data_IF_808944414501
#
_entry.id   IF_808944414501
#
_cell.length_a   1.000
_cell.length_b   1.000
_cell.length_c   1.000
_cell.angle_alpha   90.00
_cell.angle_beta   90.00
_cell.angle_gamma   90.00
#
_symmetry.space_group_name_H-M   'P 1'
#
loop_
_entity.id
_entity.type
_entity.pdbx_description
1 polymer ?
#
# COMPACT_ATOMS: atom_id res chain seq x y z
N UNK A 1 0.30 -8.81 -24.10
CA UNK A 1 0.96 -7.91 -22.89
C UNK A 1 1.15 -8.83 -21.45
N UNK A 2 -0.06 -9.28 -20.69
CA UNK A 2 -0.37 -10.60 -19.86
C UNK A 2 0.83 -11.16 -19.53
N UNK A 3 0.69 -12.12 -20.76
CA UNK A 3 2.09 -13.00 -20.67
C UNK A 3 3.63 -12.64 -20.78
N UNK A 4 4.06 -11.73 -21.07
CA UNK A 4 4.90 -10.88 -21.23
C UNK A 4 5.35 -10.27 -19.66
N UNK A 5 4.55 -9.64 -18.71
CA UNK A 5 4.83 -10.24 -17.30
C UNK A 5 4.75 -10.97 -16.35
N UNK A 6 4.02 -12.10 -16.72
CA UNK A 6 4.28 -13.21 -16.40
C UNK A 6 5.73 -13.92 -15.81
N UNK A 7 5.86 -14.10 -17.48
CA UNK A 7 7.55 -14.47 -17.39
C UNK A 7 8.54 -13.34 -16.58
N UNK A 8 8.06 -12.39 -16.00
CA UNK A 8 9.31 -11.66 -15.23
C UNK A 8 7.99 -11.63 -13.57
N UNK A 9 8.49 -12.79 -12.92
CA UNK A 9 7.72 -13.02 -11.41
C UNK A 9 7.37 -11.32 -10.38
N UNK A 10 8.59 -10.84 -10.61
CA UNK A 10 8.76 -9.70 -9.43
C UNK A 10 7.79 -8.80 -10.22
N UNK A 11 7.55 -8.37 -11.45
CA UNK A 11 6.80 -7.46 -12.09
C UNK A 11 5.54 -7.47 -12.28
N UNK A 12 5.64 -8.81 -12.37
CA UNK A 12 3.98 -9.50 -11.92
C UNK A 12 3.40 -9.19 -10.48
N UNK A 13 3.96 -9.74 -9.59
CA UNK A 13 4.67 -9.40 -8.48
C UNK A 13 3.81 -7.52 -8.16
N UNK A 14 4.82 -6.83 -8.94
CA UNK A 14 4.05 -5.29 -8.73
C UNK A 14 3.16 -4.97 -9.25
N UNK A 15 2.98 -5.43 -10.90
CA UNK A 15 1.33 -4.78 -11.50
C UNK A 15 0.40 -5.28 -10.61
N UNK A 16 0.25 -6.75 -9.39
CA UNK A 16 -0.50 -7.46 -8.78
C UNK A 16 -0.81 -6.39 -7.56
N UNK A 17 0.20 -6.10 -6.76
CA UNK A 17 0.76 -4.97 -5.87
C UNK A 17 -0.29 -3.56 -6.36
N UNK A 18 0.02 -2.97 -7.34
CA UNK A 18 -0.60 -1.43 -8.01
C UNK A 18 -2.19 -1.96 -8.00
N UNK A 19 -2.53 -2.90 -8.45
CA UNK A 19 -4.24 -3.95 -8.87
C UNK A 19 -5.12 -3.58 -7.18
N UNK A 20 -4.29 -4.71 -6.33
CA UNK A 20 -4.52 -4.66 -5.26
C UNK A 20 -5.32 -3.13 -4.26
N UNK A 21 -3.89 -2.53 -4.51
CA UNK A 21 -3.61 -1.26 -4.12
C UNK A 21 -4.90 -0.74 -4.35
N UNK A 22 -5.25 -0.37 -5.88
CA UNK A 22 -6.80 0.14 -6.53
C UNK A 22 -7.40 -0.47 -5.73
N UNK A 23 -8.10 -1.47 -5.91
CA UNK A 23 -9.15 -2.27 -5.37
C UNK A 23 -9.35 -2.20 -3.86
N UNK A 24 -8.01 -2.08 -3.19
CA UNK A 24 -8.24 -1.21 -1.80
C UNK A 24 -8.72 -0.29 -0.73
N UNK A 25 -8.53 0.87 -2.29
CA UNK A 25 -8.77 2.05 -2.44
C UNK A 25 -10.55 2.06 -2.45
N UNK A 26 -10.58 1.58 -2.91
CA UNK A 26 -11.97 1.17 -3.98
C UNK A 26 -12.69 0.74 -2.46
N UNK A 27 -12.53 -0.25 -1.58
CA UNK A 27 -13.04 -0.63 -0.52
C UNK A 27 -13.31 -0.32 0.33
N UNK A 28 -11.83 0.41 0.81
CA UNK A 28 -11.71 1.53 1.78
C UNK A 28 -13.28 2.81 1.89
N UNK A 29 -13.23 3.33 0.45
CA UNK A 29 -14.07 3.98 0.33
C UNK A 29 -15.70 3.33 0.18
N UNK A 30 -15.69 2.24 -0.14
CA UNK A 30 -17.36 1.89 0.13
C UNK A 30 -17.67 2.06 1.56
N UNK A 31 -16.39 1.20 2.30
CA UNK A 31 -16.37 1.12 3.77
C UNK A 31 -16.53 2.62 4.63
N UNK A 32 -16.33 3.30 4.53
CA UNK A 32 -16.27 4.09 4.75
C UNK A 32 -17.81 5.27 4.06
N UNK A 33 -18.40 4.77 2.94
CA UNK A 33 -19.81 5.60 2.59
C UNK A 33 -20.74 4.49 3.18
N UNK A 34 -20.81 3.40 3.55
CA UNK A 34 -21.19 2.57 4.52
C UNK A 34 -21.56 2.93 5.64
N UNK A 35 -20.29 2.81 6.81
CA UNK A 35 -20.92 3.89 7.93
C UNK A 35 -20.83 4.60 8.14
N UNK A 36 -20.65 5.99 6.75
CA UNK A 36 -21.58 7.12 6.81
C UNK A 36 -22.73 7.40 6.97
N UNK A 37 -23.45 6.38 5.46
CA UNK A 37 -24.82 6.68 5.08
C UNK A 37 -25.90 5.41 5.46
N UNK A 38 -25.21 4.79 6.01
CA UNK A 38 -25.85 3.38 6.82
C UNK A 38 -26.10 3.64 8.58
N UNK A 39 -24.66 3.82 9.06
CA UNK A 39 -24.51 3.73 10.08
C UNK A 39 -24.63 4.69 10.95
N UNK A 40 -25.05 6.06 10.46
CA UNK A 40 -25.12 7.06 11.01
C UNK A 40 -23.92 8.08 11.82
N UNK A 41 -22.88 7.47 10.87
CA UNK A 41 -21.59 7.97 11.42
C UNK A 41 -21.17 9.23 11.16
N UNK A 42 -20.91 10.39 12.05
CA UNK A 42 -20.01 11.40 11.40
C UNK A 42 -19.01 11.28 9.77
N UNK A 43 -18.97 12.05 8.87
CA UNK A 43 -17.91 11.87 8.22
C UNK A 43 -16.40 11.40 8.88
N UNK A 44 -16.07 12.43 9.88
CA UNK A 44 -15.00 11.95 10.33
C UNK A 44 -15.18 10.53 11.21
N UNK A 45 -15.71 9.83 12.00
CA UNK A 45 -16.40 9.18 12.63
C UNK A 45 -15.67 7.76 11.74
N UNK A 46 -16.82 8.02 10.93
CA UNK A 46 -16.75 6.72 9.43
C UNK A 46 -15.17 6.34 9.06
N UNK A 47 -14.60 7.56 9.37
CA UNK A 47 -12.66 7.09 8.45
C UNK A 47 -12.18 6.29 9.57
N UNK A 48 -12.51 6.20 11.21
CA UNK A 48 -11.98 5.41 11.57
C UNK A 48 -12.03 3.87 11.66
N UNK A 49 -12.97 2.91 11.50
CA UNK A 49 -13.43 1.82 11.01
C UNK A 49 -13.39 1.71 9.99
N UNK A 50 -13.47 2.52 8.60
CA UNK A 50 -12.97 2.40 7.58
C UNK A 50 -11.69 1.89 7.13
N UNK A 51 -10.46 3.12 7.61
CA UNK A 51 -9.24 2.72 7.83
C UNK A 51 -8.49 1.52 8.42
N UNK A 52 -9.64 0.97 9.83
CA UNK A 52 -9.20 -0.23 10.18
C UNK A 52 -9.79 -1.56 8.89
N UNK A 53 -10.73 -1.51 8.58
CA UNK A 53 -10.99 -2.67 8.13
C UNK A 53 -10.20 -2.65 6.49
N UNK A 54 -10.15 -1.15 5.97
CA UNK A 54 -9.18 -1.21 4.88
C UNK A 54 -7.65 -1.90 4.84
N UNK A 55 -7.16 -1.77 6.07
CA UNK A 55 -5.52 -1.73 6.60
C UNK A 55 -5.75 -3.52 6.43
N UNK A 56 -6.50 -4.32 7.10
CA UNK A 56 -6.75 -5.41 6.84
C UNK A 56 -7.39 -6.08 5.79
N UNK A 57 -8.49 -5.64 5.11
CA UNK A 57 -8.36 -5.87 3.98
C UNK A 57 -6.90 -5.94 2.96
N UNK A 58 -6.22 -4.43 2.94
CA UNK A 58 -5.30 -4.48 2.50
C UNK A 58 -4.01 -5.81 2.59
N UNK A 59 -3.84 -6.06 3.98
CA UNK A 59 -3.12 -6.86 4.33
C UNK A 59 -3.57 -8.23 3.59
N UNK A 60 -4.91 -8.78 3.83
CA UNK A 60 -5.49 -10.04 3.73
C UNK A 60 -4.85 -10.18 2.15
N UNK A 61 -5.40 -9.30 1.18
CA UNK A 61 -5.38 -9.45 -0.14
C UNK A 61 -4.05 -9.21 -0.74
N UNK A 62 -3.08 -8.36 -0.54
CA UNK A 62 -1.32 -8.36 -0.39
C UNK A 62 -0.95 -9.80 0.27
N UNK A 63 -1.10 -10.34 1.04
CA UNK A 63 -0.83 -11.75 1.82
C UNK A 63 -1.23 -13.11 0.61
N UNK A 64 -2.34 -12.78 0.54
CA UNK A 64 -2.97 -13.84 0.09
C UNK A 64 -2.69 -13.96 -2.03
N UNK A 65 -3.34 -12.88 -2.58
CA UNK A 65 -3.16 -12.62 -4.15
C UNK A 65 -1.87 -12.46 -4.82
N UNK A 66 -1.15 -11.52 -3.86
CA UNK A 66 -0.19 -10.98 -4.28
C UNK A 66 1.59 -11.56 -4.15
N UNK A 67 1.47 -12.21 -2.31
CA UNK A 67 2.61 -12.93 -2.02
C UNK A 67 2.31 -14.36 -1.83
N UNK A 68 1.29 -15.00 -1.81
CA UNK A 68 0.66 -15.98 -1.88
C UNK A 68 1.43 -16.79 -0.21
N UNK A 69 1.63 -15.76 0.53
CA UNK A 69 1.46 -15.28 2.32
C UNK A 69 0.12 -15.95 3.11
N UNK A 70 0.19 -16.88 4.23
CA UNK A 70 -1.32 -16.99 4.69
C UNK A 70 -1.17 -16.67 6.10
N UNK A 71 -2.09 -16.62 6.82
CA UNK A 71 -2.21 -15.58 8.33
C UNK A 71 -2.23 -14.65 8.80
N UNK A 72 -1.95 -14.69 10.11
CA UNK A 72 -1.86 -12.87 10.10
C UNK A 72 -0.88 -12.30 11.02
N UNK A 73 -0.01 -13.61 11.28
CA UNK A 73 1.44 -13.86 11.93
C UNK A 73 2.19 -12.52 11.40
N UNK A 74 2.17 -12.21 10.21
CA UNK A 74 3.36 -10.63 9.35
C UNK A 74 2.45 -9.49 9.19
N UNK A 75 1.31 -9.37 10.18
CA UNK A 75 0.51 -8.29 9.97
C UNK A 75 1.47 -6.91 10.43
N UNK A 76 2.00 -7.31 11.92
CA UNK A 76 2.65 -6.39 12.70
C UNK A 76 3.70 -6.00 11.71
N UNK A 77 4.83 -6.87 10.82
CA UNK A 77 5.50 -6.02 9.99
C UNK A 77 5.25 -5.65 9.13
N UNK A 78 3.90 -5.98 8.12
CA UNK A 78 3.27 -5.23 7.40
C UNK A 78 2.50 -3.37 7.50
N UNK A 79 2.59 -3.65 8.86
CA UNK A 79 1.87 -2.59 9.57
C UNK A 79 3.38 -1.12 9.58
N UNK A 80 4.35 -2.26 10.47
CA UNK A 80 5.55 -1.23 10.49
C UNK A 80 6.28 -1.19 8.77
N UNK A 81 6.06 -1.75 7.52
CA UNK A 81 6.48 -1.67 6.27
C UNK A 81 5.66 -0.27 6.04
N UNK A 82 4.56 -0.49 6.61
CA UNK A 82 3.53 1.15 5.94
C UNK A 82 3.98 2.25 7.02
N UNK A 83 4.09 2.18 8.04
CA UNK A 83 4.61 3.16 8.66
C UNK A 83 5.85 3.80 8.56
N UNK A 84 6.84 2.91 7.80
CA UNK A 84 8.16 3.18 7.11
C UNK A 84 7.75 4.39 6.09
N UNK A 85 7.19 3.78 5.21
CA UNK A 85 7.01 4.06 4.01
C UNK A 85 6.23 5.68 4.31
N UNK A 86 5.31 6.16 5.60
CA UNK A 86 4.81 7.08 5.63
C UNK A 86 5.28 8.12 6.29
N UNK A 87 6.37 7.31 7.26
CA UNK A 87 7.61 8.56 7.71
C UNK A 87 8.49 9.12 6.30
N UNK A 88 9.20 8.28 5.75
CA UNK A 88 9.82 8.53 4.59
C UNK A 88 9.45 9.62 3.53
N UNK A 89 7.74 9.10 3.17
CA UNK A 89 7.16 10.22 2.50
C UNK A 89 7.04 11.45 3.52
N UNK A 90 6.99 11.51 4.73
CA UNK A 90 6.84 12.88 5.17
C UNK A 90 8.27 13.54 5.38
N UNK A 91 9.30 13.25 5.42
CA UNK A 91 10.69 13.57 5.43
C UNK A 91 11.25 14.25 4.37
N UNK A 92 10.49 12.93 2.52
CA UNK A 92 10.86 13.49 1.56
C UNK A 92 10.15 14.84 1.08
N UNK A 93 8.90 15.15 1.26
CA UNK A 93 7.53 15.76 0.85
C UNK A 93 8.76 17.43 1.41
N UNK A 94 8.81 17.11 2.98
CA UNK A 94 9.70 18.32 3.76
C UNK A 94 10.54 18.68 3.07
N UNK A 95 11.59 17.98 2.49
CA UNK A 95 12.57 18.24 1.81
C UNK A 95 12.12 18.61 0.36
N UNK A 96 11.59 18.45 -0.53
CA UNK A 96 10.34 18.95 -1.62
C UNK A 96 10.56 20.66 -0.94
N UNK A 97 9.69 20.60 -0.41
CA UNK A 97 8.77 21.66 0.06
C UNK A 97 9.86 22.77 0.38
N UNK A 98 11.39 22.53 1.06
CA UNK A 98 12.36 23.45 1.59
C UNK A 98 13.08 23.56 0.01
N UNK A 99 13.20 22.78 -1.15
CA UNK A 99 13.39 23.03 -2.12
C UNK A 99 12.62 24.49 -2.91
N UNK A 100 11.25 25.01 -2.58
CA UNK A 100 10.72 25.25 -2.94
C UNK A 100 9.61 25.01 -3.81
N UNK A 101 9.48 23.54 -3.75
CA UNK A 101 8.19 22.88 -4.64
C UNK A 101 7.04 23.01 -3.60
N UNK A 102 5.86 23.54 -4.51
CA UNK A 102 4.89 23.64 -3.71
C UNK A 102 3.90 22.45 -3.15
N UNK A 103 3.26 22.26 -2.28
CA UNK A 103 3.06 20.76 -1.77
C UNK A 103 2.54 20.11 -2.52
N UNK A 104 1.52 20.35 -3.39
CA UNK A 104 0.54 19.25 -4.84
C UNK A 104 1.77 18.78 -5.58
N UNK A 105 2.85 19.82 -6.30
CA UNK A 105 3.63 19.17 -6.97
C UNK A 105 4.71 18.46 -6.38
N UNK A 106 5.13 18.60 -4.87
CA UNK A 106 6.14 17.72 -4.18
C UNK A 106 5.13 15.93 -3.97
N UNK A 107 3.89 16.05 -3.58
CA UNK A 107 3.37 15.04 -3.97
C UNK A 107 3.30 14.29 -4.60
N UNK A 108 2.68 14.86 -5.86
CA UNK A 108 2.84 14.49 -7.27
C UNK A 108 4.08 13.53 -7.74
N UNK A 109 5.35 14.01 -7.72
CA UNK A 109 6.59 13.40 -7.22
C UNK A 109 6.85 12.40 -6.69
N UNK A 110 5.85 12.52 -5.32
CA UNK A 110 6.64 11.29 -4.32
C UNK A 110 5.43 10.28 -4.73
N UNK A 111 4.43 10.53 -5.39
CA UNK A 111 3.54 9.16 -5.73
C UNK A 111 4.06 7.51 -6.14
N UNK A 112 5.33 7.77 -7.14
CA UNK A 112 5.56 6.74 -7.98
C UNK A 112 7.00 6.05 -6.86
N UNK A 113 8.19 7.01 -6.52
CA UNK A 113 8.64 6.14 -5.70
C UNK A 113 8.37 5.73 -4.36
N UNK A 114 7.25 6.57 -3.33
CA UNK A 114 6.65 5.53 -2.60
C UNK A 114 5.92 4.62 -2.70
N UNK A 115 4.94 4.66 -4.00
CA UNK A 115 4.81 3.10 -4.44
C UNK A 115 5.81 1.95 -4.32
N UNK A 116 7.33 2.45 -4.87
CA UNK A 116 7.78 1.39 -5.19
C UNK A 116 8.78 1.02 -4.12
N UNK A 117 8.79 2.21 -2.91
CA UNK A 117 9.66 1.59 -1.47
C UNK A 117 8.29 0.65 -1.15
N UNK A 118 7.05 1.23 -0.95
CA UNK A 118 6.14 0.60 -0.31
C UNK A 118 5.86 -1.00 -1.02
N UNK A 119 6.38 -1.39 -2.34
CA UNK A 119 6.36 -2.38 -2.74
C UNK A 119 7.26 -3.41 -1.71
N UNK A 120 8.76 -2.97 -1.93
CA UNK A 120 10.16 -3.48 -1.52
C UNK A 120 9.62 -4.05 -0.33
N UNK A 121 9.84 -2.87 0.66
CA UNK A 121 9.12 -3.21 2.36
C UNK A 121 7.86 -4.08 2.34
N UNK A 122 7.19 -3.95 1.58
CA UNK A 122 5.95 -4.94 1.87
C UNK A 122 6.12 -6.14 1.11
N UNK A 123 7.30 -6.38 0.18
CA UNK A 123 7.84 -7.63 -0.22
C UNK A 123 8.90 -8.34 1.24
N UNK A 124 9.55 -7.33 1.51
CA UNK A 124 10.34 -7.86 2.94
C UNK A 124 9.51 -8.82 3.92
N UNK A 125 8.51 -7.65 4.09
CA UNK A 125 7.49 -7.98 5.31
C UNK A 125 7.00 -9.18 4.83
N UNK A 126 6.10 -9.22 3.48
CA UNK A 126 5.58 -10.92 3.69
C UNK A 126 6.05 -11.79 3.21
N UNK A 127 7.40 -12.01 2.66
CA UNK A 127 8.15 -13.27 2.35
C UNK A 127 9.17 -13.10 2.44
N UNK A 128 9.88 -11.86 3.06
CA UNK A 128 11.35 -12.38 3.63
C UNK A 128 12.82 -11.75 2.55
N UNK A 129 12.25 -11.53 1.49
CA UNK A 129 13.10 -11.12 0.21
C UNK A 129 13.03 -10.24 0.12
N UNK A 130 13.92 -9.80 -0.54
CA UNK A 130 13.60 -8.18 -1.46
C UNK A 130 13.33 -8.91 -3.15
N UNK A 131 12.60 -7.82 -3.45
CA UNK A 131 11.87 -8.07 -5.55
C UNK A 131 13.46 -8.13 -5.56
N UNK A 132 13.20 -8.63 -7.16
CA UNK A 132 14.19 -8.25 -7.99
C UNK A 132 15.83 -8.94 -7.53
N UNK A 133 16.12 -9.86 -6.12
CA UNK A 133 17.11 -9.99 -6.05
C UNK A 133 17.74 -11.36 -6.58
N UNK A 134 18.75 -11.48 -6.86
CA UNK A 134 19.16 -13.20 -7.76
C UNK A 134 18.56 -14.14 -7.19
N UNK A 135 17.92 -14.78 -7.34
CA UNK A 135 17.36 -16.04 -7.15
C UNK A 135 18.76 -16.81 -7.24
N UNK A 136 19.14 -17.64 -6.29
CA UNK A 136 20.37 -18.30 -5.75
C UNK A 136 20.18 -19.61 -6.18
#
# INVERSE_FOLDING_TARGET
MIARLRARPDLWRFAKFLAVGVLNTAFGYVAWFVFYRFLGFSPGAALVPSYALGVLWNYLTHARLVFGAGGIARLPQYVAAYLAVLGANMAAMRGLIVLGLVPALAQALLLVPMAALAFVLVSLALTGRLPFGRTR
#
